data_IF_569082918701
#
_entry.id   IF_569082918701
#
_cell.length_a   1.000
_cell.length_b   1.000
_cell.length_c   1.000
_cell.angle_alpha   90.00
_cell.angle_beta   90.00
_cell.angle_gamma   90.00
#
_symmetry.space_group_name_H-M   'P 1'
#
loop_
_entity.id
_entity.type
_entity.pdbx_description
1 polymer ?
#
# COMPACT_ATOMS: atom_id res chain seq x y z
N UNK A 1 25.70 41.39 12.20
CA UNK A 1 25.62 40.58 11.19
C UNK A 1 25.09 41.29 9.89
N UNK A 2 26.25 41.03 8.51
CA UNK A 2 25.72 41.86 7.33
C UNK A 2 23.97 41.82 6.59
N UNK A 3 23.75 42.76 5.98
CA UNK A 3 22.53 42.15 4.87
C UNK A 3 22.87 41.30 3.86
N UNK A 4 23.79 40.71 3.68
CA UNK A 4 23.75 39.24 2.77
C UNK A 4 23.81 38.24 3.65
N UNK A 5 24.41 38.62 5.25
CA UNK A 5 24.41 37.39 6.03
C UNK A 5 22.75 36.78 6.04
N UNK A 6 22.23 38.16 6.13
CA UNK A 6 20.55 38.01 6.52
C UNK A 6 19.67 37.25 5.44
N UNK A 7 20.29 37.71 3.91
CA UNK A 7 19.71 37.12 2.82
C UNK A 7 19.76 35.71 2.82
N UNK A 8 21.25 35.16 2.75
CA UNK A 8 21.57 33.93 2.49
C UNK A 8 20.97 32.59 4.08
N UNK A 9 20.76 33.57 5.07
CA UNK A 9 20.01 32.87 5.94
C UNK A 9 18.64 32.67 5.78
N UNK A 10 18.00 33.94 5.01
CA UNK A 10 16.31 33.59 4.85
C UNK A 10 16.95 32.52 3.70
N UNK A 11 17.19 32.50 2.45
CA UNK A 11 17.48 32.00 1.62
C UNK A 11 16.80 30.21 2.16
N UNK A 12 18.26 29.73 2.73
CA UNK A 12 18.05 28.53 3.53
C UNK A 12 17.11 27.80 4.16
N UNK A 13 16.65 28.67 5.05
CA UNK A 13 15.25 28.22 5.91
C UNK A 13 14.26 28.06 4.90
N UNK A 14 13.83 29.04 4.01
CA UNK A 14 12.74 28.32 2.61
C UNK A 14 13.50 26.98 2.35
N UNK A 15 14.76 27.45 2.08
CA UNK A 15 14.80 25.65 1.02
C UNK A 15 14.63 24.60 2.07
N UNK A 16 14.81 24.66 3.35
CA UNK A 16 14.77 23.71 4.50
C UNK A 16 13.19 23.20 4.62
N UNK A 17 12.39 24.36 5.10
CA UNK A 17 11.12 24.38 5.35
C UNK A 17 10.58 23.86 3.87
N UNK A 18 10.77 24.00 2.71
CA UNK A 18 10.24 23.28 1.35
C UNK A 18 10.29 21.39 1.71
N UNK A 19 11.87 21.78 2.08
CA UNK A 19 12.12 20.12 2.45
C UNK A 19 11.67 19.15 3.39
N UNK A 20 10.85 20.34 4.88
CA UNK A 20 10.19 19.88 5.73
C UNK A 20 8.59 19.54 5.20
N UNK A 21 8.48 20.17 4.93
CA UNK A 21 7.03 20.37 4.40
C UNK A 21 6.76 18.79 2.77
N UNK A 22 7.20 18.57 2.48
CA UNK A 22 7.80 17.50 1.70
C UNK A 22 7.98 15.86 2.14
N UNK A 23 8.35 16.31 2.90
CA UNK A 23 8.58 14.64 4.14
C UNK A 23 8.13 14.24 4.69
N UNK A 24 6.85 15.57 5.48
CA UNK A 24 6.00 15.67 6.64
C UNK A 24 4.66 15.03 5.99
N UNK A 25 4.52 15.59 4.82
CA UNK A 25 3.53 15.26 3.91
C UNK A 25 4.03 13.75 3.49
N UNK A 26 4.73 13.11 2.93
CA UNK A 26 5.28 11.94 2.70
C UNK A 26 5.10 10.64 3.66
N UNK A 27 5.24 11.07 4.90
CA UNK A 27 5.31 10.39 6.12
C UNK A 27 3.93 10.18 6.77
N UNK A 28 3.70 11.12 6.84
CA UNK A 28 2.00 11.00 6.87
C UNK A 28 1.11 10.20 5.96
N UNK A 29 1.38 10.30 4.78
CA UNK A 29 0.61 9.01 4.07
C UNK A 29 1.16 7.86 3.63
N UNK A 30 2.30 7.50 4.11
CA UNK A 30 3.21 6.34 4.38
C UNK A 30 2.00 5.78 5.97
N UNK A 31 2.10 6.46 6.88
CA UNK A 31 1.82 6.36 8.72
C UNK A 31 0.13 5.46 8.14
N UNK A 32 -0.82 6.59 7.00
CA UNK A 32 -1.92 6.13 6.87
C UNK A 32 -2.06 4.69 5.94
N UNK A 33 -1.39 5.40 4.94
CA UNK A 33 -1.17 3.28 4.08
C UNK A 33 -1.12 2.62 5.29
N UNK A 34 0.13 2.17 6.51
CA UNK A 34 0.49 0.91 7.14
C UNK A 34 -0.80 0.48 8.03
N UNK A 35 -1.17 1.89 8.67
CA UNK A 35 -2.61 1.59 9.37
C UNK A 35 -3.70 0.73 8.66
N UNK A 36 -3.79 1.31 7.28
CA UNK A 36 -5.07 0.51 6.06
C UNK A 36 -4.42 -0.59 6.02
N UNK A 37 -2.81 -0.74 5.87
CA UNK A 37 -2.51 -2.69 5.76
C UNK A 37 -2.38 -3.32 7.07
N UNK A 38 -2.37 -2.85 7.86
CA UNK A 38 -2.88 -3.02 9.14
C UNK A 38 -4.31 -3.83 9.65
N UNK A 39 -5.53 -3.37 9.17
CA UNK A 39 -6.17 -3.51 9.06
C UNK A 39 -7.03 -4.72 8.18
N UNK A 40 -6.49 -5.31 7.14
CA UNK A 40 -6.40 -6.27 6.39
C UNK A 40 -5.25 -7.44 6.28
N UNK A 41 -5.29 -7.21 7.51
CA UNK A 41 -4.02 -8.16 7.91
C UNK A 41 -4.68 -9.71 8.14
N UNK A 42 -6.05 -9.82 8.63
CA UNK A 42 -6.80 -10.98 8.82
C UNK A 42 -7.16 -11.55 7.36
N UNK A 43 -7.39 -10.54 6.55
CA UNK A 43 -7.72 -10.81 5.26
C UNK A 43 -6.60 -11.53 4.09
N UNK A 44 -5.47 -10.91 4.47
CA UNK A 44 -4.02 -11.22 4.10
C UNK A 44 -3.76 -12.64 4.38
N UNK A 45 -3.86 -13.17 6.27
CA UNK A 45 -3.43 -14.49 6.34
C UNK A 45 -4.73 -15.39 5.55
N UNK A 46 -6.17 -15.39 5.53
CA UNK A 46 -7.09 -15.80 4.89
C UNK A 46 -6.92 -16.04 3.80
N UNK A 47 -6.34 -15.47 2.76
CA UNK A 47 -5.96 -15.42 1.44
C UNK A 47 -4.60 -16.43 1.75
N UNK A 48 -3.76 -16.38 2.24
CA UNK A 48 -2.69 -17.00 1.98
C UNK A 48 -2.64 -18.19 2.89
N UNK A 49 -3.76 -18.79 3.64
CA UNK A 49 -4.22 -20.19 3.72
C UNK A 49 -4.93 -20.65 2.73
N UNK A 50 -5.74 -20.15 2.15
CA UNK A 50 -6.31 -20.43 1.31
C UNK A 50 -5.74 -21.19 0.18
N UNK A 51 -5.13 -20.13 -0.54
CA UNK A 51 -3.86 -20.77 -1.40
C UNK A 51 -2.89 -21.78 -1.25
N UNK A 52 -2.87 -21.51 0.17
CA UNK A 52 -1.84 -23.19 0.52
C UNK A 52 -2.94 -24.38 1.15
N UNK A 53 -4.20 -24.17 0.58
CA UNK A 53 -4.89 -25.49 1.28
C UNK A 53 -5.42 -26.20 -0.39
N UNK A 54 -6.22 -27.44 0.05
CA UNK A 54 -6.39 -28.34 -0.66
C UNK A 54 -8.30 -27.77 -1.00
N UNK A 55 -8.48 -26.88 -0.54
CA UNK A 55 -9.76 -26.13 -1.07
C UNK A 55 -9.37 -25.58 -2.09
N UNK A 56 -8.42 -24.91 -2.34
CA UNK A 56 -7.94 -23.82 -3.47
C UNK A 56 -7.86 -24.77 -4.80
N UNK A 57 -6.80 -25.92 -4.72
CA UNK A 57 -6.58 -27.03 -5.75
C UNK A 57 -8.05 -27.43 -6.29
N UNK A 58 -9.45 -27.61 -5.32
CA UNK A 58 -10.47 -28.25 -5.78
C UNK A 58 -11.93 -27.37 -6.61
N UNK A 59 -11.08 -25.78 -6.16
CA UNK A 59 -11.96 -24.66 -6.50
C UNK A 59 -11.21 -24.38 -7.74
N UNK A 60 -9.71 -24.77 -7.95
CA UNK A 60 -9.09 -24.59 -9.29
C UNK A 60 -9.62 -25.48 -10.13
N UNK A 61 -9.70 -26.69 -9.90
CA UNK A 61 -10.27 -27.76 -10.97
C UNK A 61 -11.54 -27.93 -11.25
N UNK A 62 -12.57 -27.39 -10.62
CA UNK A 62 -13.96 -26.94 -10.67
C UNK A 62 -13.82 -26.01 -11.79
N UNK A 63 -13.08 -24.58 -11.45
CA UNK A 63 -12.90 -23.75 -13.20
C UNK A 63 -12.40 -24.22 -13.86
N UNK A 64 -10.95 -24.87 -13.77
CA UNK A 64 -10.77 -25.79 -15.49
C UNK A 64 -11.65 -26.48 -15.79
N UNK A 65 -12.65 -27.58 -14.97
CA UNK A 65 -13.25 -28.30 -15.72
C UNK A 65 -15.05 -27.26 -16.23
N UNK A 66 -14.93 -25.57 -15.75
CA UNK A 66 -15.80 -25.36 -16.66
C UNK A 66 -17.35 -25.53 -15.64
N UNK A 67 -17.15 -26.14 -14.45
CA UNK A 67 -18.04 -26.33 -13.51
C UNK A 67 -18.83 -24.59 -12.58
N UNK A 68 -17.58 -23.94 -13.12
CA UNK A 68 -18.06 -22.55 -12.11
C UNK A 68 -18.79 -21.77 -13.26
N UNK A 69 -19.97 -20.93 -12.60
CA UNK A 69 -21.01 -20.11 -13.59
C UNK A 69 -20.01 -18.87 -13.80
N UNK A 70 -20.18 -18.39 -15.21
CA UNK A 70 -19.24 -17.87 -16.37
C UNK A 70 -19.12 -16.63 -15.83
N UNK A 71 -20.67 -15.85 -15.02
CA UNK A 71 -20.23 -14.39 -14.34
C UNK A 71 -19.92 -14.19 -13.07
N UNK A 72 -19.14 -15.51 -12.55
CA UNK A 72 -18.53 -15.69 -11.19
C UNK A 72 -16.96 -14.65 -11.42
N UNK A 73 -17.23 -13.80 -10.84
CA UNK A 73 -15.52 -12.48 -10.57
C UNK A 73 -14.62 -13.85 -9.66
N UNK A 74 -13.53 -14.46 -10.26
CA UNK A 74 -12.19 -15.28 -9.42
C UNK A 74 -11.50 -15.25 -9.73
N UNK A 75 -10.90 -13.83 -8.93
CA UNK A 75 -9.77 -13.23 -9.33
C UNK A 75 -8.67 -14.14 -8.31
N UNK A 76 -8.93 -15.04 -7.35
CA UNK A 76 -8.38 -15.80 -6.97
C UNK A 76 -7.92 -17.28 -7.35
N UNK A 77 -8.29 -17.49 -8.24
CA UNK A 77 -8.51 -18.48 -9.45
C UNK A 77 -7.50 -18.61 -10.65
N UNK A 78 -7.11 -17.53 -10.52
CA UNK A 78 -6.38 -16.68 -11.79
C UNK A 78 -5.11 -16.88 -11.82
#
# INVERSE_FOLDING_TARGET
MRRDDKKEQLQRIRKMERHFERVSAALKRLSEALAKYKEVQEDIEALSSYYGSDLWKKDFAADEAGLLPQGLKRGVLS
#
